data_IF_381305488195
#
_entry.id   IF_381305488195
#
_cell.length_a   1.000
_cell.length_b   1.000
_cell.length_c   1.000
_cell.angle_alpha   90.00
_cell.angle_beta   90.00
_cell.angle_gamma   90.00
#
_symmetry.space_group_name_H-M   'P 1'
#
loop_
_entity.id
_entity.type
_entity.pdbx_description
1 polymer ?
#
# COMPACT_ATOMS: atom_id res chain seq x y z
N UNK A 1 -4.29 3.87 -12.27
CA UNK A 1 -3.34 3.16 -11.72
C UNK A 1 -1.72 3.60 -12.01
N UNK A 2 -0.59 3.27 -11.19
CA UNK A 2 0.37 3.79 -11.49
C UNK A 2 1.51 2.64 -12.38
N UNK A 3 1.26 1.38 -12.29
CA UNK A 3 1.96 0.55 -12.58
C UNK A 3 1.80 0.62 -14.28
N UNK A 4 3.04 0.83 -14.99
CA UNK A 4 2.66 0.88 -16.72
C UNK A 4 2.82 -0.80 -16.92
N UNK A 5 4.12 -1.45 -16.84
CA UNK A 5 4.37 -2.70 -16.75
C UNK A 5 3.93 -3.89 -15.97
N UNK A 6 2.32 -4.39 -16.14
CA UNK A 6 1.68 -5.49 -14.79
C UNK A 6 2.19 -6.68 -15.17
N UNK A 7 2.22 -7.13 -16.22
CA UNK A 7 3.28 -8.38 -16.86
C UNK A 7 4.61 -8.67 -16.53
N UNK A 8 5.38 -7.68 -15.72
CA UNK A 8 6.94 -7.97 -15.41
C UNK A 8 7.32 -8.95 -14.28
N UNK A 9 7.75 -9.71 -14.90
CA UNK A 9 8.25 -11.34 -14.21
C UNK A 9 9.08 -11.06 -13.46
N UNK A 10 9.63 -9.39 -12.88
CA UNK A 10 10.63 -9.24 -11.72
C UNK A 10 9.57 -9.15 -10.64
N UNK A 11 8.30 -8.53 -10.91
CA UNK A 11 7.53 -8.04 -9.87
C UNK A 11 6.76 -8.80 -9.38
N UNK A 12 6.38 -8.71 -7.80
CA UNK A 12 5.78 -9.62 -7.71
C UNK A 12 4.36 -8.58 -7.19
N UNK A 13 2.69 -8.69 -7.34
CA UNK A 13 2.04 -7.95 -7.31
C UNK A 13 0.76 -9.04 -6.13
N UNK A 14 0.90 -8.20 -5.29
CA UNK A 14 0.14 -8.82 -4.00
C UNK A 14 -0.86 -7.94 -3.15
N UNK A 15 -1.78 -8.62 -3.04
CA UNK A 15 -3.18 -8.02 -2.36
C UNK A 15 -4.27 -8.98 -1.42
N UNK A 16 -4.54 -8.83 -0.27
CA UNK A 16 -5.32 -9.28 0.42
C UNK A 16 -6.39 -9.81 -0.29
N UNK A 17 -7.26 -9.10 -1.08
CA UNK A 17 -8.23 -9.50 -1.83
C UNK A 17 -8.17 -10.12 -3.12
N UNK A 18 -9.11 -10.88 -3.55
CA UNK A 18 -9.16 -11.61 -4.80
C UNK A 18 -10.50 -11.16 -5.55
N UNK A 19 -10.91 -10.82 -6.27
CA UNK A 19 -11.98 -10.19 -6.90
C UNK A 19 -12.45 -9.88 -8.20
N UNK A 20 -13.32 -10.24 -8.58
CA UNK A 20 -13.99 -9.60 -9.95
C UNK A 20 -15.64 -8.82 -9.66
N UNK A 21 -15.16 -8.03 -9.94
CA UNK A 21 -16.93 -6.88 -9.66
C UNK A 21 -17.43 -6.17 -10.94
N UNK A 22 -18.35 -5.62 -11.00
CA UNK A 22 -18.97 -4.48 -12.10
C UNK A 22 -18.84 -3.48 -10.93
N UNK A 23 -18.59 -2.18 -11.50
CA UNK A 23 -18.23 -1.10 -11.17
C UNK A 23 -19.78 -0.31 -11.52
N UNK A 24 -20.69 0.84 -10.43
CA UNK A 24 -21.42 1.35 -11.12
C UNK A 24 -21.43 1.94 -12.20
N UNK A 25 -20.33 2.47 -12.57
CA UNK A 25 -20.37 3.39 -13.99
C UNK A 25 -20.19 1.74 -15.13
N UNK A 26 -20.39 1.18 -15.13
CA UNK A 26 -20.58 -0.21 -15.72
C UNK A 26 -18.80 -0.86 -16.28
N UNK A 27 -17.97 -0.15 -15.74
CA UNK A 27 -16.44 -1.29 -15.90
C UNK A 27 -16.53 -2.17 -15.07
N UNK A 28 -15.54 -3.22 -15.20
CA UNK A 28 -14.74 -4.41 -14.35
C UNK A 28 -14.40 -3.90 -13.51
N UNK A 29 -14.17 -4.24 -12.21
CA UNK A 29 -13.04 -4.43 -11.60
C UNK A 29 -12.58 -5.50 -11.13
N UNK A 30 -11.01 -5.90 -11.89
CA UNK A 30 -10.21 -7.07 -11.34
C UNK A 30 -9.38 -6.82 -10.83
N UNK A 31 -9.54 -7.42 -9.81
CA UNK A 31 -8.69 -8.02 -8.91
C UNK A 31 -7.88 -8.97 -8.78
N UNK A 32 -6.88 -9.09 -9.13
CA UNK A 32 -5.95 -10.71 -9.50
C UNK A 32 -4.82 -10.56 -9.15
N UNK A 33 -4.18 -10.46 -7.71
CA UNK A 33 -2.95 -10.60 -7.35
C UNK A 33 -1.78 -11.58 -7.90
N UNK A 34 -0.72 -12.12 -7.75
CA UNK A 34 0.13 -13.20 -8.25
C UNK A 34 0.35 -14.03 -6.88
N UNK A 35 0.09 -13.28 -5.84
CA UNK A 35 -0.06 -13.50 -4.22
C UNK A 35 -1.01 -12.73 -3.39
N UNK A 36 -1.86 -14.36 -2.91
CA UNK A 36 -2.97 -13.24 -2.21
C UNK A 36 -2.26 -13.29 -0.77
N UNK A 37 -1.72 -12.47 -0.29
CA UNK A 37 -1.05 -11.87 1.27
C UNK A 37 -1.60 -10.92 2.22
N UNK A 38 -1.99 -10.48 3.57
CA UNK A 38 -1.81 -9.56 4.06
C UNK A 38 -0.24 -9.01 4.51
N UNK A 39 -0.17 -8.05 4.08
CA UNK A 39 0.97 -7.46 4.39
C UNK A 39 1.41 -7.49 5.43
N UNK A 40 1.01 -7.07 6.37
CA UNK A 40 1.62 -7.29 7.82
C UNK A 40 2.10 -8.46 8.09
N UNK A 41 2.00 -9.23 7.40
CA UNK A 41 2.56 -10.96 7.40
C UNK A 41 2.91 -11.32 6.11
N UNK A 42 4.07 -11.09 5.41
CA UNK A 42 4.49 -11.62 4.35
C UNK A 42 4.90 -12.87 4.33
N UNK A 43 5.05 -13.73 3.77
CA UNK A 43 5.58 -15.20 3.55
C UNK A 43 6.86 -15.23 2.94
N UNK A 44 7.61 -14.13 3.32
CA UNK A 44 8.93 -14.13 2.48
C UNK A 44 10.03 -13.92 3.58
N UNK A 45 11.43 -14.17 3.78
CA UNK A 45 12.57 -14.04 4.42
C UNK A 45 12.85 -12.76 4.42
N UNK A 46 13.52 -12.44 5.65
CA UNK A 46 13.99 -10.74 5.87
C UNK A 46 15.30 -10.79 4.55
N UNK A 47 14.73 -9.35 4.33
CA UNK A 47 16.02 -9.37 3.42
C UNK A 47 15.80 -9.68 2.10
N UNK A 48 14.71 -10.09 1.33
CA UNK A 48 14.20 -10.58 -0.06
C UNK A 48 13.94 -9.99 -1.30
N UNK A 49 13.77 -8.58 -0.54
CA UNK A 49 13.72 -7.48 -2.00
C UNK A 49 14.78 -6.50 -1.33
N UNK A 50 14.93 -5.70 -2.78
CA UNK A 50 16.01 -4.22 -2.97
C UNK A 50 14.57 -3.47 -2.93
N UNK A 51 14.00 -3.35 -3.60
CA UNK A 51 12.10 -2.38 -3.54
C UNK A 51 11.36 -2.86 -3.19
N UNK A 52 10.12 -2.62 -2.17
CA UNK A 52 9.30 -2.55 -1.91
C UNK A 52 8.29 -1.28 -2.13
N UNK A 53 7.34 -1.88 -3.11
CA UNK A 53 6.11 -0.52 -2.95
C UNK A 53 4.83 -0.70 -2.11
N UNK A 54 4.48 0.23 -1.13
CA UNK A 54 3.54 0.09 -0.56
C UNK A 54 2.61 0.92 -0.25
N UNK A 55 1.47 0.63 -1.28
CA UNK A 55 0.13 1.59 -1.21
C UNK A 55 -1.45 0.77 -0.74
N UNK A 56 -1.11 1.08 0.40
CA UNK A 56 -2.32 0.68 1.45
C UNK A 56 -3.25 0.92 1.39
N UNK A 57 -4.38 1.01 1.65
CA UNK A 57 -5.81 1.34 1.82
C UNK A 57 -5.70 2.88 2.62
N UNK A 58 -6.37 3.58 1.99
CA UNK A 58 -5.94 5.17 2.90
C UNK A 58 -7.41 5.59 3.11
N UNK A 59 -8.51 4.97 3.09
CA UNK A 59 -9.78 5.13 3.07
C UNK A 59 -10.07 5.13 4.66
N UNK A 60 -10.84 5.91 5.70
CA UNK A 60 -11.51 5.57 7.02
C UNK A 60 -12.81 5.18 6.73
N UNK A 61 -13.63 6.32 5.96
CA UNK A 61 -14.36 5.87 5.97
C UNK A 61 -15.38 5.92 4.70
N UNK A 62 -16.06 5.03 3.74
CA UNK A 62 -16.62 4.98 2.33
C UNK A 62 -17.73 4.04 2.73
N UNK A 63 -18.82 4.46 2.08
CA UNK A 63 -20.00 3.06 2.10
C UNK A 63 -19.50 2.34 1.65
N UNK A 64 -20.16 0.94 2.48
CA UNK A 64 -19.90 -0.50 1.76
C UNK A 64 -20.24 -0.59 0.50
N UNK A 65 -21.11 -0.17 -0.24
CA UNK A 65 -21.46 -0.44 -1.39
C UNK A 65 -20.98 0.67 -2.65
N UNK A 66 -19.43 1.27 -1.87
CA UNK A 66 -18.72 2.31 -2.84
C UNK A 66 -18.16 1.71 -3.53
N UNK A 67 -17.97 2.09 -4.79
CA UNK A 67 -16.60 2.07 -5.78
C UNK A 67 -15.19 1.89 -4.97
N UNK A 68 -15.37 3.36 -4.29
CA UNK A 68 -14.05 3.59 -4.03
C UNK A 68 -13.80 2.43 -2.89
N UNK A 69 -14.72 2.13 -1.91
CA UNK A 69 -14.14 0.92 -0.89
C UNK A 69 -13.66 -0.50 -1.84
N UNK A 70 -14.36 -0.64 -2.80
CA UNK A 70 -14.42 -1.80 -3.31
C UNK A 70 -12.89 -1.82 -4.31
N UNK A 71 -12.45 -0.46 -4.57
CA UNK A 71 -11.08 -0.16 -5.62
C UNK A 71 -9.97 -0.50 -4.33
N UNK A 72 -10.10 0.74 -3.41
CA UNK A 72 -8.83 0.81 -2.57
C UNK A 72 -8.97 0.17 -1.19
N UNK A 73 -9.92 -0.55 -1.21
CA UNK A 73 -10.26 -1.03 0.78
C UNK A 73 -10.38 -0.05 1.52
N UNK A 74 -10.70 -0.52 2.62
CA UNK A 74 -10.88 0.50 4.06
C UNK A 74 -10.20 0.39 4.74
N UNK A 75 -9.26 0.93 5.85
CA UNK A 75 -8.84 1.16 6.97
C UNK A 75 -9.68 0.36 8.32
N UNK A 76 -9.31 -0.65 9.27
CA UNK A 76 -9.77 -0.76 10.21
C UNK A 76 -9.58 0.38 11.50
N UNK A 77 -10.44 0.92 12.31
CA UNK A 77 -10.38 1.70 13.33
C UNK A 77 -9.34 1.88 14.14
N UNK A 78 -8.41 0.31 13.99
CA UNK A 78 -7.11 0.98 15.05
C UNK A 78 -6.29 1.10 13.19
N UNK A 79 -6.22 1.82 12.66
CA UNK A 79 -5.47 1.93 11.29
C UNK A 79 -4.28 2.40 12.15
N UNK A 80 -3.55 2.93 13.00
CA UNK A 80 -2.17 3.11 13.03
C UNK A 80 -1.79 1.86 13.33
N UNK A 81 -1.99 1.09 13.95
CA UNK A 81 -1.36 -0.15 14.30
C UNK A 81 -0.93 -1.05 13.36
N UNK A 82 -2.32 -0.70 12.19
CA UNK A 82 -2.70 -1.43 11.12
C UNK A 82 -1.53 -1.05 9.97
N UNK A 83 -1.26 0.43 9.93
CA UNK A 83 -0.29 0.65 9.04
C UNK A 83 1.15 0.44 9.36
N UNK A 84 1.53 0.99 11.10
CA UNK A 84 2.61 1.06 11.74
C UNK A 84 2.94 -0.89 10.95
N UNK A 85 2.63 -2.19 11.29
CA UNK A 85 2.83 -3.77 11.18
C UNK A 85 2.93 -3.35 9.74
N UNK A 86 2.33 -3.13 8.98
CA UNK A 86 2.73 -2.97 7.50
C UNK A 86 3.99 -2.71 6.97
N UNK A 87 4.27 -1.29 7.99
CA UNK A 87 5.49 -0.80 7.30
C UNK A 87 6.70 -1.68 7.91
N UNK A 88 6.59 -1.92 9.15
CA UNK A 88 7.69 -2.91 9.84
C UNK A 88 8.10 -4.31 8.98
N UNK A 89 6.97 -4.37 8.35
CA UNK A 89 7.02 -5.65 7.71
C UNK A 89 7.16 -5.79 6.19
N UNK A 90 7.22 -4.35 5.54
CA UNK A 90 7.89 -4.34 4.25
C UNK A 90 9.33 -3.59 4.66
N UNK A 91 9.80 -3.20 6.27
CA UNK A 91 11.08 -2.87 6.27
C UNK A 91 11.93 -4.18 7.29
N UNK A 92 11.25 -5.20 7.21
CA UNK A 92 11.98 -6.61 7.89
C UNK A 92 11.90 -7.30 6.00
N UNK A 93 11.31 -7.30 5.13
CA UNK A 93 11.81 -8.08 4.29
C UNK A 93 13.25 -7.44 2.65
N UNK A 94 12.51 -5.95 2.78
CA UNK A 94 13.88 -5.55 2.56
C UNK A 94 15.22 -5.83 2.60
N UNK A 95 16.07 -5.62 1.45
CA UNK A 95 17.46 -6.01 2.28
C UNK A 95 18.26 -4.43 2.78
N UNK A 96 19.35 -4.56 3.35
CA UNK A 96 19.96 -3.73 3.92
C UNK A 96 20.51 -2.60 2.49
N UNK A 97 20.28 -1.50 2.49
CA UNK A 97 20.30 -0.26 1.66
C UNK A 97 18.80 -0.87 1.08
N UNK A 98 17.98 -1.29 1.05
CA UNK A 98 16.65 -1.54 -0.01
C UNK A 98 15.86 -0.27 -0.06
N UNK A 99 14.98 0.07 -0.43
CA UNK A 99 13.83 1.30 -1.30
C UNK A 99 12.43 0.75 -0.62
N UNK A 100 11.93 1.54 0.22
CA UNK A 100 10.44 1.50 0.47
C UNK A 100 9.94 2.45 -0.66
N UNK A 101 8.88 2.47 -1.19
CA UNK A 101 8.33 3.65 -1.98
C UNK A 101 7.19 3.47 -1.66
N UNK A 102 6.54 4.44 -0.97
CA UNK A 102 5.33 4.07 0.22
C UNK A 102 4.29 5.39 -0.87
N UNK A 103 3.19 5.32 -1.01
CA UNK A 103 2.21 5.80 -1.83
C UNK A 103 1.03 6.29 -0.62
N UNK A 104 0.71 7.89 -0.57
CA UNK A 104 -0.37 7.97 0.23
C UNK A 104 -1.27 9.43 -0.44
N UNK A 105 -2.49 8.84 0.11
CA UNK A 105 -3.75 9.77 -0.34
C UNK A 105 -3.91 10.42 1.24
N UNK A 106 -3.79 11.62 1.02
CA UNK A 106 -3.82 12.49 2.44
C UNK A 106 -5.14 13.16 2.20
N UNK A 107 -6.84 12.52 1.71
CA UNK A 107 -7.89 12.70 1.96
C UNK A 107 -8.11 13.09 3.13
N UNK A 108 -8.06 11.91 3.63
CA UNK A 108 -9.18 11.90 5.13
C UNK A 108 -7.98 11.57 6.43
N UNK A 109 -6.59 10.95 5.71
CA UNK A 109 -5.67 10.56 6.91
C UNK A 109 -4.60 11.59 6.92
N UNK A 110 -4.27 12.64 7.10
CA UNK A 110 -2.95 13.61 7.01
C UNK A 110 -1.14 12.64 7.19
N UNK A 111 -0.69 12.57 5.88
CA UNK A 111 0.50 12.19 5.42
C UNK A 111 1.12 12.05 7.33
N UNK A 112 1.22 13.58 7.28
CA UNK A 112 2.11 14.21 8.83
C UNK A 112 1.61 12.68 9.89
N UNK A 113 0.37 12.41 10.37
CA UNK A 113 -0.26 11.38 10.93
C UNK A 113 0.40 9.92 10.55
N UNK A 114 0.18 9.44 9.88
CA UNK A 114 0.82 8.31 9.44
C UNK A 114 2.48 8.47 9.81
N UNK A 115 3.22 9.45 8.99
CA UNK A 115 5.02 9.45 9.50
C UNK A 115 5.14 8.71 10.86
N UNK A 116 4.15 9.65 12.24
CA UNK A 116 4.33 9.74 13.22
C UNK A 116 4.32 8.22 13.89
N UNK A 117 3.22 7.74 13.50
CA UNK A 117 3.44 6.21 13.76
C UNK A 117 4.63 4.75 12.83
N UNK A 118 5.08 5.65 11.69
CA UNK A 118 6.41 4.66 11.26
C UNK A 118 7.78 5.19 12.38
N UNK A 119 7.99 6.23 12.91
CA UNK A 119 8.81 6.44 13.67
C UNK A 119 10.20 6.13 12.78
N UNK A 120 9.90 6.81 11.56
CA UNK A 120 11.14 6.73 10.55
C UNK A 120 11.12 7.96 9.67
N UNK A 121 12.45 8.48 9.65
CA UNK A 121 12.04 9.69 8.71
C UNK A 121 12.76 8.94 7.52
N UNK A 122 11.36 10.16 6.57
CA UNK A 122 11.37 9.45 4.85
C UNK A 122 13.00 10.27 4.40
N UNK A 123 13.61 9.23 3.13
CA UNK A 123 14.75 10.00 2.88
C UNK A 123 14.39 11.06 1.80
N UNK A 124 13.28 11.17 0.92
CA UNK A 124 12.38 11.87 0.16
C UNK A 124 11.32 11.46 -0.62
N UNK A 125 10.14 12.76 -1.22
CA UNK A 125 9.45 12.21 -1.41
C UNK A 125 8.46 14.04 -1.66
N UNK A 126 6.90 13.73 -2.13
CA UNK A 126 6.66 15.04 -2.66
C UNK A 126 6.00 15.87 -1.95
N UNK A 127 6.48 16.78 -1.97
CA UNK A 127 5.79 18.08 -0.30
C UNK A 127 4.22 18.13 -0.55
N UNK A 128 3.93 18.49 -1.72
CA UNK A 128 2.65 18.88 -2.17
C UNK A 128 1.26 17.82 -3.16
N UNK A 129 0.12 18.19 -3.09
CA UNK A 129 -0.59 17.06 -3.62
C UNK A 129 -1.37 16.18 -2.48
N UNK A 130 -2.65 16.01 -3.10
CA UNK A 130 -3.52 15.33 -1.85
C UNK A 130 -2.62 13.34 -2.14
N UNK A 131 -1.96 12.92 -3.18
CA UNK A 131 -1.49 12.09 -3.57
C UNK A 131 0.20 11.62 -3.56
N UNK A 132 0.78 10.91 -2.42
CA UNK A 132 1.82 11.48 -2.39
C UNK A 132 3.31 10.27 -2.44
N UNK A 133 4.31 10.60 -2.99
CA UNK A 133 5.41 9.38 -2.92
C UNK A 133 6.15 9.96 -2.34
N UNK A 134 6.57 8.71 -1.14
CA UNK A 134 7.60 8.88 0.00
C UNK A 134 8.33 7.83 -0.18
N UNK A 135 10.10 8.06 -0.01
CA UNK A 135 10.76 6.55 -0.24
C UNK A 135 11.46 6.69 1.18
N UNK A 136 11.78 5.87 1.65
CA UNK A 136 12.28 5.33 2.79
C UNK A 136 13.71 4.41 2.39
N UNK A 137 14.76 4.45 3.17
CA UNK A 137 15.82 3.30 2.75
C UNK A 137 15.84 2.56 4.11
N UNK A 138 16.21 1.53 4.01
CA UNK A 138 16.14 0.01 5.40
C UNK A 138 17.05 0.71 5.76
#
# INVERSE_FOLDING_TARGET
>A
MFWFDRENQDVIFADNRELETTLCDGRTLLVKPDIKMDFRNMPYKDNSFKVVVFDPPHLIHAGTGSWLAKKYGILPNDWKTYLKAGFDECMRVLEPDGILVFKWNEEQIKLNDVLKEFEKKPLLGDQRGKTRWILFMK
#
